data_IF_595762307007
#
_entry.id   IF_595762307007
#
_cell.length_a   1.000
_cell.length_b   1.000
_cell.length_c   1.000
_cell.angle_alpha   90.00
_cell.angle_beta   90.00
_cell.angle_gamma   90.00
#
_symmetry.space_group_name_H-M   'P 1'
#
loop_
_entity.id
_entity.type
_entity.pdbx_description
1 polymer ?
#
# COMPACT_ATOMS: atom_id res chain seq x y z
N UNK A 1 -20.99 -11.94 3.17
CA UNK A 1 -20.66 -11.60 2.64
C UNK A 1 -20.57 -10.53 2.60
N UNK A 2 -19.87 -10.28 2.38
CA UNK A 2 -19.81 -9.29 1.34
C UNK A 2 -19.28 -9.50 0.50
N UNK A 3 -19.91 -9.20 -0.48
CA UNK A 3 -19.72 -9.22 -1.74
C UNK A 3 -18.86 -8.51 -1.91
N UNK A 4 -18.47 -7.53 -1.82
CA UNK A 4 -17.88 -6.79 -2.27
C UNK A 4 -16.66 -6.21 -1.32
N UNK A 5 -15.76 -6.34 -2.33
CA UNK A 5 -14.66 -6.20 -2.36
C UNK A 5 -14.01 -6.57 -1.21
N UNK A 6 -13.75 -7.40 -1.57
CA UNK A 6 -12.91 -8.24 -0.50
C UNK A 6 -11.42 -7.82 0.11
N UNK A 7 -11.54 -7.39 1.05
CA UNK A 7 -10.15 -6.60 1.35
C UNK A 7 -9.25 -7.57 1.80
N UNK A 8 -8.02 -7.20 1.84
CA UNK A 8 -6.98 -8.48 2.64
C UNK A 8 -6.03 -7.01 2.78
N UNK A 9 -5.33 -7.45 3.97
CA UNK A 9 -4.41 -6.39 4.38
C UNK A 9 -3.03 -7.36 4.24
N UNK A 10 -1.88 -6.56 3.93
CA UNK A 10 -0.59 -7.36 3.68
C UNK A 10 0.22 -6.32 4.05
N UNK A 11 1.55 -6.55 4.00
CA UNK A 11 2.44 -5.70 4.99
C UNK A 11 3.79 -5.40 4.18
N UNK A 12 4.50 -4.30 3.95
CA UNK A 12 5.46 -4.33 2.51
C UNK A 12 6.40 -2.90 3.40
N UNK A 13 7.61 -3.55 3.36
CA UNK A 13 8.25 -2.69 4.14
C UNK A 13 8.19 -1.98 5.42
N UNK A 14 7.05 -3.13 5.89
CA UNK A 14 6.47 -2.66 7.57
C UNK A 14 5.32 -2.06 7.37
N UNK A 15 4.93 -1.38 5.79
CA UNK A 15 3.76 -0.44 6.34
C UNK A 15 2.47 -1.39 5.89
N UNK A 16 1.48 -1.01 6.53
CA UNK A 16 -0.14 -2.05 6.32
C UNK A 16 -0.40 -1.68 4.75
N UNK A 17 -0.42 -2.33 3.70
CA UNK A 17 -0.88 -1.92 3.19
C UNK A 17 -2.52 -2.88 2.25
N UNK A 18 -3.15 -2.19 2.25
CA UNK A 18 -4.73 -2.86 1.93
C UNK A 18 -5.42 -3.02 0.53
N UNK A 19 -5.11 -4.25 0.31
CA UNK A 19 -5.80 -4.20 -1.06
C UNK A 19 -7.01 -4.65 -1.56
N UNK A 20 -7.81 -4.39 -2.42
CA UNK A 20 -9.33 -4.40 -2.62
C UNK A 20 -9.76 -5.27 -3.96
N UNK A 21 -10.16 -6.04 -4.30
CA UNK A 21 -10.85 -6.20 -5.18
C UNK A 21 -11.79 -5.78 -6.01
N UNK A 22 -11.85 -5.13 -7.12
CA UNK A 22 -13.04 -4.77 -7.87
C UNK A 22 -13.64 -5.40 -8.99
N UNK A 23 -14.78 -5.41 -9.54
CA UNK A 23 -15.14 -6.03 -10.51
C UNK A 23 -14.31 -6.79 -11.98
N UNK A 24 -13.52 -5.07 -12.05
CA UNK A 24 -12.41 -5.61 -13.16
C UNK A 24 -11.04 -5.47 -12.79
N UNK A 25 -10.21 -4.92 -11.15
CA UNK A 25 -9.40 -4.35 -11.62
C UNK A 25 -9.19 -4.61 -9.99
N UNK A 26 -7.84 -4.47 -9.25
CA UNK A 26 -7.46 -4.80 -8.16
C UNK A 26 -6.96 -2.96 -7.37
N UNK A 27 -7.42 -2.72 -6.56
CA UNK A 27 -6.53 -1.91 -6.16
C UNK A 27 -5.85 -1.76 -4.51
N UNK A 28 -4.96 -1.32 -4.49
CA UNK A 28 -4.01 -1.30 -3.12
C UNK A 28 -3.84 0.35 -3.00
N UNK A 29 -3.81 0.36 -1.35
CA UNK A 29 -3.48 1.57 -1.16
C UNK A 29 -2.61 1.28 0.65
N UNK A 30 -1.66 2.66 1.18
CA UNK A 30 -1.14 2.30 2.26
C UNK A 30 -1.74 3.61 3.51
N UNK A 31 -2.38 2.91 4.56
CA UNK A 31 -3.07 4.38 5.11
C UNK A 31 -2.24 5.40 5.80
N UNK A 32 -0.72 4.86 6.37
CA UNK A 32 0.09 5.53 6.59
C UNK A 32 0.98 6.54 5.24
N UNK A 33 0.77 6.12 4.09
CA UNK A 33 0.97 7.21 3.27
C UNK A 33 -0.02 6.95 1.87
N UNK A 34 -0.83 8.36 2.42
CA UNK A 34 -1.86 8.94 1.31
C UNK A 34 -1.77 8.42 0.04
N UNK A 35 -0.43 9.34 -0.49
CA UNK A 35 0.04 9.57 -1.54
C UNK A 35 0.40 7.66 -2.06
N UNK A 36 0.59 6.68 -1.69
CA UNK A 36 1.28 5.29 -2.26
C UNK A 36 -0.15 4.86 -2.82
N UNK A 37 -1.16 4.87 -3.54
CA UNK A 37 -1.67 3.76 -4.00
C UNK A 37 -2.06 3.31 -5.43
N UNK A 38 -2.33 2.26 -6.14
CA UNK A 38 -2.02 1.28 -7.13
C UNK A 38 -2.82 0.86 -7.72
N UNK A 39 -3.49 0.41 -9.26
CA UNK A 39 -4.43 -0.04 -9.50
C UNK A 39 -4.03 -1.38 -10.89
N UNK A 40 -4.23 -2.15 -10.49
CA UNK A 40 -3.46 -3.13 -11.41
C UNK A 40 -4.53 -4.22 -11.91
N UNK A 41 -4.28 -4.89 -13.10
CA UNK A 41 -5.81 -5.98 -13.54
C UNK A 41 -5.23 -7.24 -12.36
N UNK A 42 -4.25 -7.24 -11.69
CA UNK A 42 -4.18 -8.52 -10.96
C UNK A 42 -3.91 -8.47 -9.41
N UNK A 43 -4.05 -9.46 -8.32
CA UNK A 43 -3.46 -9.01 -7.23
C UNK A 43 -2.17 -9.36 -7.19
N UNK A 44 -1.46 -9.74 -8.05
CA UNK A 44 0.01 -9.75 -7.48
C UNK A 44 0.51 -8.56 -8.41
N UNK A 45 -0.06 -8.26 -9.48
CA UNK A 45 0.65 -6.91 -10.21
C UNK A 45 0.39 -5.98 -9.49
N UNK A 46 -0.83 -5.48 -8.67
CA UNK A 46 -1.21 -4.67 -7.78
C UNK A 46 -0.37 -4.43 -6.65
N UNK A 47 -0.03 -5.74 -6.15
CA UNK A 47 1.11 -6.00 -4.79
C UNK A 47 2.07 -5.14 -5.46
N UNK A 48 2.73 -5.78 -6.26
CA UNK A 48 4.27 -5.11 -6.97
C UNK A 48 4.21 -3.92 -7.08
N UNK A 49 3.04 -3.02 -7.80
CA UNK A 49 2.98 -1.78 -7.63
C UNK A 49 2.85 -0.79 -6.46
N UNK A 50 2.45 -1.48 -5.70
CA UNK A 50 2.40 -0.64 -5.07
C UNK A 50 3.46 -1.17 -4.19
N UNK A 51 4.27 -1.64 -3.96
CA UNK A 51 5.54 -1.79 -3.31
C UNK A 51 6.43 -0.99 -4.04
N UNK A 52 6.56 -0.40 -5.20
CA UNK A 52 7.07 0.31 -6.00
C UNK A 52 7.00 1.56 -5.59
N UNK A 53 5.71 1.79 -5.65
CA UNK A 53 5.17 3.38 -5.38
C UNK A 53 5.24 3.52 -3.37
N UNK A 54 5.71 2.65 -3.10
CA UNK A 54 6.27 2.96 -1.39
C UNK A 54 7.45 2.89 -1.62
N UNK A 55 8.37 2.54 -2.27
CA UNK A 55 10.06 2.50 -2.51
C UNK A 55 9.94 3.95 -2.95
N UNK A 56 9.51 4.25 -4.02
CA UNK A 56 10.01 5.74 -4.62
C UNK A 56 9.46 6.56 -3.58
N UNK A 57 8.31 6.95 -3.02
CA UNK A 57 7.69 7.67 -1.93
C UNK A 57 9.00 7.80 -1.24
N UNK A 58 9.32 6.85 -0.52
CA UNK A 58 10.24 7.02 0.64
C UNK A 58 11.98 7.22 0.29
N UNK A 59 11.97 6.98 -1.24
CA UNK A 59 13.44 7.30 -1.60
C UNK A 59 13.14 9.13 -1.66
N UNK A 60 11.84 9.67 -2.32
CA UNK A 60 11.45 10.94 -2.53
C UNK A 60 12.38 11.79 -1.49
N UNK A 61 11.25 11.19 0.05
CA UNK A 61 11.64 12.04 1.09
C UNK A 61 12.23 11.46 1.53
N UNK A 62 13.44 10.96 1.43
CA UNK A 62 14.66 10.59 1.83
C UNK A 62 15.71 11.73 0.89
N UNK A 63 15.31 11.85 -0.25
CA UNK A 63 16.40 12.62 -1.03
C UNK A 63 15.88 14.40 -0.76
N UNK A 64 14.84 14.52 -0.54
CA UNK A 64 14.46 16.20 0.14
C UNK A 64 14.66 16.26 1.81
N UNK A 65 14.96 15.26 1.92
CA UNK A 65 15.32 15.60 3.69
C UNK A 65 13.76 15.70 4.70
N UNK A 66 12.99 15.15 3.71
CA UNK A 66 11.48 15.30 4.62
C UNK A 66 11.60 14.02 5.59
N UNK A 67 10.75 14.00 6.95
CA UNK A 67 11.13 12.77 7.96
C UNK A 67 10.39 12.06 7.08
N UNK A 68 10.67 10.27 7.41
CA UNK A 68 9.87 9.22 6.89
C UNK A 68 8.95 8.95 8.20
N UNK A 69 7.79 8.95 7.24
CA UNK A 69 6.46 8.46 7.89
C UNK A 69 6.57 7.05 9.08
N UNK A 70 6.40 6.77 9.90
CA UNK A 70 6.84 5.59 10.79
C UNK A 70 5.66 4.69 10.57
N UNK A 71 5.97 2.79 10.57
CA UNK A 71 5.13 2.08 9.51
C UNK A 71 4.41 2.29 10.36
N UNK A 72 2.70 1.63 10.75
CA UNK A 72 1.47 1.58 11.37
C UNK A 72 1.53 0.50 12.08
N UNK A 73 2.55 -0.38 12.07
CA UNK A 73 2.93 -1.23 12.89
C UNK A 73 2.21 -1.47 14.17
N UNK A 74 1.10 -1.64 14.62
CA UNK A 74 0.70 -1.74 16.01
C UNK A 74 1.19 -2.23 17.03
N UNK A 75 2.56 -2.94 16.90
CA UNK A 75 3.28 -2.98 18.40
C UNK A 75 3.76 -2.09 18.83
N UNK A 76 3.90 -2.01 19.11
CA UNK A 76 4.11 -0.70 19.71
C UNK A 76 3.70 -0.66 20.07
N UNK A 77 3.13 -0.80 20.92
CA UNK A 77 3.01 -0.35 21.44
C UNK A 77 3.54 0.57 21.91
#
# INVERSE_FOLDING_TARGET
MSALGDEVMTSTRGYVVVLEQGPTSWGAYVPDLPMCVAVAETREDVEGAIEQAIAMHLERLREEGLPMPQPGTPEKG
#
